data_IF_417753529666
#
_entry.id   IF_417753529666
#
_cell.length_a   1.000
_cell.length_b   1.000
_cell.length_c   1.000
_cell.angle_alpha   90.00
_cell.angle_beta   90.00
_cell.angle_gamma   90.00
#
_symmetry.space_group_name_H-M   'P 1'
#
loop_
_entity.id
_entity.type
_entity.pdbx_description
1 polymer ?
#
# COMPACT_ATOMS: atom_id res chain seq x y z
N UNK A 1 17.50 19.32 -4.21
CA UNK A 1 16.18 20.29 -3.30
C UNK A 1 14.79 20.05 -3.11
N UNK A 2 14.54 18.97 -4.33
CA UNK A 2 13.56 18.48 -3.88
C UNK A 2 13.57 17.03 -3.03
N UNK A 3 14.64 15.89 -2.80
CA UNK A 3 14.73 15.16 -1.73
C UNK A 3 15.08 15.75 -0.52
N UNK A 4 15.81 17.04 -0.08
CA UNK A 4 15.47 17.64 1.33
C UNK A 4 14.38 17.58 1.55
N UNK A 5 13.40 18.25 0.81
CA UNK A 5 12.08 18.67 1.28
C UNK A 5 11.29 17.62 1.33
N UNK A 6 11.41 16.33 0.96
CA UNK A 6 10.88 15.03 1.17
C UNK A 6 11.21 14.33 2.39
N UNK A 7 12.56 14.86 2.64
CA UNK A 7 13.22 13.99 3.94
C UNK A 7 12.89 15.44 5.20
N UNK A 8 12.72 16.31 5.06
CA UNK A 8 12.08 17.49 6.21
C UNK A 8 11.01 16.92 6.69
N UNK A 9 10.29 16.71 5.73
CA UNK A 9 8.71 16.53 5.58
C UNK A 9 8.42 15.56 6.38
N UNK A 10 8.99 14.17 6.09
CA UNK A 10 9.17 12.91 6.41
C UNK A 10 9.65 13.04 8.12
N UNK A 11 10.70 14.02 8.49
CA UNK A 11 11.39 13.96 9.60
C UNK A 11 10.31 14.57 10.51
N UNK A 12 9.22 15.92 10.24
CA UNK A 12 8.47 16.24 10.88
C UNK A 12 7.30 15.56 11.66
N UNK A 13 6.76 14.77 10.80
CA UNK A 13 5.86 13.59 11.03
C UNK A 13 5.89 12.65 12.38
N UNK A 14 7.51 12.09 12.25
CA UNK A 14 7.43 10.89 13.30
C UNK A 14 7.62 11.93 15.13
N UNK A 15 7.81 13.41 14.91
CA UNK A 15 7.74 13.42 16.28
C UNK A 15 6.59 13.71 16.99
N UNK A 16 5.41 13.12 16.65
CA UNK A 16 4.24 12.20 17.55
C UNK A 16 3.76 11.03 17.30
N UNK A 17 5.12 10.11 17.23
CA UNK A 17 4.92 8.52 17.43
C UNK A 17 5.04 7.90 18.65
N UNK A 18 4.03 7.32 19.32
CA UNK A 18 4.41 6.26 20.38
C UNK A 18 4.63 4.96 19.76
N UNK A 19 5.41 4.37 20.37
CA UNK A 19 5.96 2.79 19.88
C UNK A 19 4.83 2.06 20.30
N UNK A 20 4.01 1.18 20.03
CA UNK A 20 3.47 -0.06 20.41
C UNK A 20 2.71 -0.76 19.15
N UNK A 21 3.76 -1.96 18.37
CA UNK A 21 3.31 -3.04 18.10
C UNK A 21 4.51 -3.95 17.12
N UNK A 22 5.45 -3.80 18.31
CA UNK A 22 6.38 -4.98 17.74
C UNK A 22 6.27 -6.51 17.45
N UNK A 23 5.22 -7.06 17.69
CA UNK A 23 4.92 -8.62 17.88
C UNK A 23 4.57 -8.90 16.64
N UNK A 24 3.79 -8.37 15.45
CA UNK A 24 3.19 -8.51 14.29
C UNK A 24 4.60 -9.16 13.75
N UNK A 25 5.31 -7.91 13.37
CA UNK A 25 6.47 -8.10 12.56
C UNK A 25 7.47 -9.09 12.10
N UNK A 26 7.38 -10.05 13.52
CA UNK A 26 8.07 -11.80 13.42
C UNK A 26 7.72 -12.31 12.56
N UNK A 27 5.93 -12.36 12.39
CA UNK A 27 5.08 -13.34 11.62
C UNK A 27 5.04 -13.12 10.59
N UNK A 28 5.41 -11.57 9.25
CA UNK A 28 5.37 -10.79 8.51
C UNK A 28 6.36 -11.89 7.62
N UNK A 29 6.90 -12.83 7.91
CA UNK A 29 8.22 -13.29 7.33
C UNK A 29 8.04 -14.46 7.11
N UNK A 30 6.92 -15.33 7.30
CA UNK A 30 6.62 -16.63 6.98
C UNK A 30 5.81 -16.83 5.77
N UNK A 31 5.57 -16.37 4.46
CA UNK A 31 5.10 -16.34 2.88
C UNK A 31 6.11 -16.29 2.14
N UNK A 32 6.31 -17.01 1.81
CA UNK A 32 6.97 -16.59 0.20
C UNK A 32 6.21 -16.29 -0.78
N UNK A 33 7.16 -15.28 -1.43
CA UNK A 33 6.14 -14.41 -2.56
C UNK A 33 5.63 -15.99 -3.84
N UNK A 34 5.70 -16.75 -3.84
CA UNK A 34 5.04 -17.72 -4.75
C UNK A 34 3.73 -18.50 -3.74
N UNK A 35 3.55 -17.77 -2.48
CA UNK A 35 2.16 -18.25 -2.10
C UNK A 35 1.07 -17.12 -2.36
N UNK A 36 1.29 -15.77 -2.82
CA UNK A 36 0.41 -14.94 -3.23
C UNK A 36 -0.10 -14.89 -4.63
N UNK A 37 0.53 -15.31 -5.49
CA UNK A 37 0.81 -15.42 -6.88
C UNK A 37 -0.95 -16.09 -7.04
N UNK A 38 -0.80 -17.14 -6.30
CA UNK A 38 -2.58 -18.13 -6.48
C UNK A 38 -3.82 -17.03 -5.90
N UNK A 39 -3.31 -16.40 -5.04
CA UNK A 39 -4.67 -15.46 -4.93
C UNK A 39 -5.15 -14.62 -6.08
N UNK A 40 -4.33 -14.19 -6.78
CA UNK A 40 -4.63 -12.51 -7.32
C UNK A 40 -5.80 -13.33 -8.48
N UNK A 41 -5.72 -14.60 -8.77
CA UNK A 41 -6.96 -15.16 -9.67
C UNK A 41 -8.36 -15.30 -9.06
N UNK A 42 -8.44 -15.51 -7.03
CA UNK A 42 -9.55 -15.74 -6.92
C UNK A 42 -10.44 -14.30 -6.90
N UNK A 43 -11.35 -14.35 -7.98
CA UNK A 43 -12.55 -12.63 -7.74
C UNK A 43 -12.94 -12.65 -6.48
N UNK A 44 -13.48 -13.51 -5.49
CA UNK A 44 -13.48 -12.95 -4.00
C UNK A 44 -12.53 -12.02 -3.17
N UNK A 45 -11.03 -12.62 -3.54
CA UNK A 45 -10.13 -11.79 -2.76
C UNK A 45 -9.93 -10.79 -3.78
N UNK A 46 -9.96 -10.60 -4.97
CA UNK A 46 -9.54 -9.59 -5.73
C UNK A 46 -10.82 -8.27 -5.55
N UNK A 47 -12.30 -8.38 -5.29
CA UNK A 47 -12.91 -7.87 -5.22
C UNK A 47 -12.71 -7.13 -3.37
N UNK A 48 -12.79 -8.10 -2.64
CA UNK A 48 -12.02 -7.61 -1.24
C UNK A 48 -11.44 -6.50 -1.74
N UNK A 49 -10.17 -6.80 -1.80
CA UNK A 49 -8.59 -6.00 -1.91
C UNK A 49 -9.13 -4.57 -2.74
N UNK A 50 -10.08 -4.53 -3.90
CA UNK A 50 -10.36 -3.70 -4.22
C UNK A 50 -11.30 -2.95 -3.52
N UNK A 51 -12.39 -3.70 -3.04
CA UNK A 51 -13.34 -2.65 -1.70
C UNK A 51 -12.48 -1.60 -0.44
N UNK A 52 -11.27 -2.91 -0.09
CA UNK A 52 -10.12 -2.10 0.76
C UNK A 52 -10.13 -1.41 0.49
N UNK A 53 -9.34 -1.17 -1.10
CA UNK A 53 -8.51 0.33 -1.32
C UNK A 53 -9.43 1.39 -1.13
N UNK A 54 -10.46 1.08 -1.89
CA UNK A 54 -11.79 1.81 -2.34
C UNK A 54 -11.62 3.12 -0.64
N UNK A 55 -11.84 1.83 0.43
CA UNK A 55 -12.08 2.44 1.40
C UNK A 55 -11.12 3.16 2.28
N UNK A 56 -9.85 2.62 2.03
CA UNK A 56 -8.41 3.68 2.79
C UNK A 56 -8.13 4.59 1.83
N UNK A 57 -8.15 4.85 0.87
CA UNK A 57 -8.43 6.10 -0.13
C UNK A 57 -9.43 6.92 0.39
N UNK A 58 -10.87 6.99 0.25
CA UNK A 58 -11.50 7.48 0.54
C UNK A 58 -11.33 7.84 2.12
N UNK A 59 -10.50 7.51 3.02
CA UNK A 59 -10.05 8.49 4.11
C UNK A 59 -9.38 9.34 4.33
N UNK A 60 -9.00 9.64 3.02
CA UNK A 60 -8.07 10.76 2.49
C UNK A 60 -9.15 11.37 0.71
N UNK A 61 -9.65 11.20 1.27
CA UNK A 61 -10.65 12.14 0.18
C UNK A 61 -10.50 11.91 -1.42
N UNK A 62 -10.07 11.00 -1.13
CA UNK A 62 -9.55 9.90 -2.92
C UNK A 62 -10.44 9.06 -3.48
N UNK A 63 -11.04 9.43 -4.57
CA UNK A 63 -12.64 8.56 -4.74
C UNK A 63 -11.92 7.62 -5.88
N UNK A 64 -12.01 5.90 -5.15
CA UNK A 64 -11.23 5.49 -6.58
C UNK A 64 -12.56 4.65 -6.77
N UNK A 65 -13.07 3.69 -7.88
CA UNK A 65 -13.61 2.78 -8.25
C UNK A 65 -13.26 1.53 -9.02
N UNK A 66 -14.31 0.64 -8.87
CA UNK A 66 -14.09 -0.81 -9.77
C UNK A 66 -15.20 -1.29 -10.23
N UNK A 67 -14.44 -1.52 -11.19
CA UNK A 67 -15.75 -2.27 -12.44
C UNK A 67 -15.90 -3.60 -12.28
N UNK A 68 -15.77 -4.64 -10.93
CA UNK A 68 -16.16 -5.76 -10.80
C UNK A 68 -15.33 -6.67 -11.49
N UNK A 69 -14.18 -6.32 -12.52
CA UNK A 69 -13.91 -7.38 -13.64
C UNK A 69 -12.54 -7.65 -12.46
N UNK A 70 -12.31 -8.90 -12.28
CA UNK A 70 -11.09 -9.19 -11.50
C UNK A 70 -10.29 -9.64 -12.73
N UNK A 71 -10.31 -9.79 -13.88
CA UNK A 71 -9.25 -10.05 -15.20
C UNK A 71 -8.06 -8.82 -15.18
N UNK A 72 -9.22 -7.81 -15.08
CA UNK A 72 -8.33 -6.25 -15.01
C UNK A 72 -8.21 -5.37 -14.02
N UNK A 73 -8.59 -6.18 -12.89
CA UNK A 73 -8.42 -5.24 -11.37
C UNK A 73 -7.39 -4.52 -11.48
N UNK A 74 -6.00 -5.43 -11.08
CA UNK A 74 -5.03 -5.16 -11.00
C UNK A 74 -4.88 -3.92 -11.52
N UNK A 75 -4.54 -3.98 -13.05
CA UNK A 75 -4.49 -2.37 -13.72
C UNK A 75 -5.03 -1.09 -13.52
N UNK A 76 -6.78 -1.31 -13.33
CA UNK A 76 -7.68 -0.95 -13.39
C UNK A 76 -7.48 0.09 -11.81
N UNK A 77 -7.28 -0.58 -10.86
CA UNK A 77 -6.69 0.13 -9.67
C UNK A 77 -5.42 0.80 -9.62
N UNK A 78 -4.71 -0.01 -10.26
CA UNK A 78 -3.36 0.70 -10.74
C UNK A 78 -3.64 2.27 -11.60
N UNK A 79 -3.66 1.92 -12.50
CA UNK A 79 -4.38 3.53 -13.70
C UNK A 79 -5.27 4.42 -12.64
N UNK A 80 -5.76 3.98 -11.54
CA UNK A 80 -6.05 4.78 -10.54
C UNK A 80 -5.41 5.80 -9.54
N UNK A 81 -4.47 4.79 -8.94
CA UNK A 81 -3.50 4.99 -7.69
C UNK A 81 -2.66 6.08 -8.43
N UNK A 82 -2.03 5.24 -9.33
CA UNK A 82 -1.05 6.12 -9.71
C UNK A 82 -0.99 7.87 -10.24
N UNK A 83 -1.63 8.25 -10.46
CA UNK A 83 -1.93 9.92 -10.51
C UNK A 83 -1.82 10.21 -9.22
N UNK A 84 -3.06 9.89 -8.30
CA UNK A 84 -2.99 10.13 -7.02
C UNK A 84 -1.61 10.26 -6.28
N UNK A 85 -0.72 9.30 -6.24
CA UNK A 85 0.36 8.66 -5.61
C UNK A 85 1.67 10.24 -6.33
N UNK A 86 1.69 10.09 -7.35
CA UNK A 86 2.12 11.18 -7.95
C UNK A 86 1.91 12.60 -7.82
N UNK A 87 0.82 12.92 -7.24
CA UNK A 87 -0.18 13.81 -7.03
C UNK A 87 0.55 14.42 -5.72
N UNK A 88 0.15 13.44 -4.95
CA UNK A 88 0.70 13.63 -3.54
C UNK A 88 2.10 13.56 -2.84
N UNK A 89 2.88 12.68 -3.73
CA UNK A 89 4.16 12.96 -3.61
C UNK A 89 4.71 14.30 -3.93
N UNK A 90 3.87 14.30 -4.83
CA UNK A 90 4.63 16.05 -5.88
C UNK A 90 4.46 17.57 -4.56
N UNK A 91 3.17 17.48 -4.45
CA UNK A 91 1.87 18.88 -3.98
C UNK A 91 2.00 18.39 -2.95
N UNK A 92 1.08 17.53 -1.87
CA UNK A 92 1.07 17.24 -0.22
C UNK A 92 1.63 16.35 0.03
N UNK A 93 3.09 16.27 0.27
CA UNK A 93 4.00 15.13 0.51
C UNK A 93 3.34 14.73 2.18
N UNK A 94 2.83 15.28 2.66
CA UNK A 94 1.85 15.46 4.17
C UNK A 94 1.03 14.28 4.08
N UNK A 95 0.07 14.51 3.69
CA UNK A 95 -1.04 13.44 3.07
C UNK A 95 -0.44 12.56 2.62
N UNK A 96 0.20 12.17 1.73
CA UNK A 96 1.09 10.99 1.13
C UNK A 96 1.82 9.93 2.24
N UNK A 97 2.78 10.52 3.11
CA UNK A 97 2.99 9.82 3.99
C UNK A 97 1.93 9.23 5.33
N UNK A 98 0.86 9.95 5.66
CA UNK A 98 -0.29 9.69 6.48
C UNK A 98 -0.97 8.14 5.86
N UNK A 99 -1.24 8.83 4.49
CA UNK A 99 -1.95 7.62 3.71
C UNK A 99 -1.14 6.44 4.20
N UNK A 100 0.12 6.37 3.26
CA UNK A 100 1.30 4.83 4.13
C UNK A 100 0.91 4.65 4.93
N UNK A 101 0.98 5.30 5.68
CA UNK A 101 0.54 4.63 7.60
C UNK A 101 -0.51 3.80 7.93
N UNK A 102 -1.54 4.51 7.47
CA UNK A 102 -3.21 4.13 7.81
C UNK A 102 -3.10 2.95 6.68
N UNK A 103 -2.62 2.55 5.44
CA UNK A 103 -2.45 1.60 4.77
C UNK A 103 -1.69 0.01 5.40
N UNK A 104 -0.30 0.89 6.33
CA UNK A 104 0.26 -0.07 6.54
C UNK A 104 1.41 -0.37 6.00
N UNK A 105 1.54 0.10 4.85
CA UNK A 105 2.82 0.68 3.46
C UNK A 105 4.10 -0.01 4.60
N UNK A 106 5.33 -1.10 3.93
CA UNK A 106 6.31 -0.77 4.88
C UNK A 106 7.48 0.02 4.32
N UNK A 107 7.48 1.13 5.88
CA UNK A 107 8.10 2.50 5.54
C UNK A 107 9.69 2.16 5.27
N UNK A 108 10.27 1.32 5.59
CA UNK A 108 11.69 0.68 5.18
C UNK A 108 11.78 0.89 3.37
N UNK A 109 10.86 0.04 3.08
CA UNK A 109 10.47 0.14 1.27
C UNK A 109 10.25 1.10 0.55
N UNK A 110 9.53 1.96 1.15
CA UNK A 110 9.15 3.48 0.99
C UNK A 110 10.44 4.21 0.95
N UNK A 111 11.38 4.04 2.06
CA UNK A 111 12.60 4.97 1.93
C UNK A 111 13.61 4.47 1.18
N UNK A 112 13.48 3.68 0.88
CA UNK A 112 14.44 3.01 -0.44
C UNK A 112 14.12 3.31 -1.55
N UNK A 113 12.89 3.14 -1.86
CA UNK A 113 11.99 4.23 -2.84
C UNK A 113 12.63 5.69 -3.24
N UNK A 114 12.43 6.34 -2.18
CA UNK A 114 12.09 7.91 -1.97
C UNK A 114 13.96 8.11 -2.17
N UNK A 115 14.84 7.39 -1.76
CA UNK A 115 16.59 8.00 -0.97
C UNK A 115 17.45 6.64 -1.92
N UNK A 116 17.34 5.67 -2.50
CA UNK A 116 17.78 5.44 -3.04
C UNK A 116 18.07 5.22 -4.64
N UNK A 117 19.15 5.06 -5.38
CA UNK A 117 19.41 4.81 -6.28
C UNK A 117 18.69 3.98 -7.02
N UNK A 118 18.10 4.32 -8.25
CA UNK A 118 17.17 2.92 -9.16
C UNK A 118 16.87 4.06 -10.83
N UNK A 119 16.91 2.98 -11.35
CA UNK A 119 15.96 3.48 -12.86
C UNK A 119 14.60 3.55 -13.25
N UNK A 120 13.97 3.01 -12.07
CA UNK A 120 12.42 2.74 -12.14
C UNK A 120 12.08 3.92 -11.06
N UNK A 121 10.89 4.08 -11.50
CA UNK A 121 9.88 5.50 -11.45
C UNK A 121 9.49 4.97 -9.64
N UNK A 122 9.54 5.72 -8.76
CA UNK A 122 9.68 5.85 -7.64
C UNK A 122 8.23 5.62 -7.14
N UNK A 123 6.79 6.12 -7.96
CA UNK A 123 5.61 6.34 -7.83
C UNK A 123 5.30 4.82 -8.26
N UNK A 124 5.49 4.20 -9.22
CA UNK A 124 5.02 3.16 -9.87
C UNK A 124 5.06 2.15 -9.08
N UNK A 125 6.17 2.22 -8.47
CA UNK A 125 6.63 0.84 -7.11
C UNK A 125 6.04 1.15 -5.85
N UNK A 126 5.66 2.73 -5.83
CA UNK A 126 4.68 2.58 -4.21
C UNK A 126 3.57 2.44 -4.50
N UNK A 127 3.07 2.65 -6.19
CA UNK A 127 1.67 1.87 -6.08
C UNK A 127 1.67 0.53 -6.31
N UNK A 128 2.46 -0.52 -6.30
CA UNK A 128 2.60 -2.01 -6.59
C UNK A 128 2.46 -2.02 -5.10
N UNK A 129 3.24 -1.48 -4.11
CA UNK A 129 3.81 -2.08 -2.49
C UNK A 129 2.25 -1.60 -1.87
N UNK A 130 1.35 -0.64 -2.04
CA UNK A 130 0.20 -0.02 -1.41
C UNK A 130 -0.96 -1.33 -2.44
N UNK A 131 -0.73 -1.99 -3.53
CA UNK A 131 -1.66 -2.78 -3.91
C UNK A 131 -1.48 -4.00 -3.42
N UNK A 132 -0.58 -4.50 -3.16
CA UNK A 132 0.39 -5.60 -2.98
C UNK A 132 -0.18 -6.06 -1.09
N UNK A 133 0.36 -4.87 -0.36
CA UNK A 133 -0.22 -5.01 1.24
C UNK A 133 -1.72 -5.14 1.18
N UNK A 134 -2.79 -4.68 0.65
CA UNK A 134 -4.11 -4.86 0.20
C UNK A 134 -4.79 -6.06 0.16
N UNK A 135 -3.57 -6.68 -0.55
CA UNK A 135 -3.87 -7.70 -1.19
C UNK A 135 -3.43 -9.06 -0.19
N UNK A 136 -2.48 -8.72 0.58
CA UNK A 136 -2.28 -9.65 1.84
C UNK A 136 -2.86 -9.13 3.02
N UNK A 137 -3.61 -7.95 3.56
CA UNK A 137 -4.22 -8.00 3.88
C UNK A 137 -5.90 -8.60 4.32
N UNK A 138 -6.17 -9.17 2.97
CA UNK A 138 -7.17 -9.88 2.57
C UNK A 138 -7.22 -11.21 2.58
N UNK A 139 -6.08 -11.27 2.13
CA UNK A 139 -5.48 -13.13 2.14
C UNK A 139 -5.48 -13.37 3.93
N UNK A 140 -4.57 -12.77 4.15
CA UNK A 140 -4.48 -13.43 5.70
C UNK A 140 -5.72 -13.36 6.76
N UNK A 141 -6.82 -12.50 6.44
CA UNK A 141 -8.15 -12.00 6.96
C UNK A 141 -8.87 -13.46 6.60
N UNK A 142 -8.55 -14.17 4.68
CA UNK A 142 -9.23 -14.78 4.51
C UNK A 142 -9.16 -16.46 5.21
N UNK A 143 -7.68 -16.72 5.51
CA UNK A 143 -6.62 -17.56 5.98
C UNK A 143 -6.97 -18.00 7.43
N UNK A 144 -6.98 -16.90 8.54
CA UNK A 144 -7.43 -16.75 9.94
C UNK A 144 -8.92 -16.86 9.96
N UNK A 145 -9.63 -16.60 9.34
CA UNK A 145 -11.08 -17.16 9.04
C UNK A 145 -11.38 -18.45 8.84
N UNK A 146 -10.67 -19.14 8.22
CA UNK A 146 -11.39 -20.84 7.69
C UNK A 146 -10.11 -21.57 8.73
N UNK A 147 -9.27 -21.18 9.85
CA UNK A 147 -8.40 -21.62 10.71
C UNK A 147 -9.25 -21.47 11.90
N UNK A 148 -10.20 -21.02 12.08
CA UNK A 148 -10.97 -20.65 13.05
C UNK A 148 -12.29 -21.69 13.40
N UNK A 149 -12.66 -22.39 12.30
CA UNK A 149 -13.60 -23.83 12.55
C UNK A 149 -12.93 -25.25 12.46
#
# INVERSE_FOLDING_TARGET
>A
MFGLYLRYNYTKQQTHFKVSTFISFVVMNVLQKSEIEKYYQKVEIVQETAQQIIKDFALFDEKITFSGNAETAYQELFDQIYPIIKRLLNLDSSRFFAMLYAIDVDERKVKSLLFGEHEFSTEEEICKLIIERELIKVVYRKQWSQSGK
#
